data_IF_333015853431
#
_entry.id   IF_333015853431
#
_cell.length_a   1.000
_cell.length_b   1.000
_cell.length_c   1.000
_cell.angle_alpha   90.00
_cell.angle_beta   90.00
_cell.angle_gamma   90.00
#
_symmetry.space_group_name_H-M   'P 1'
#
loop_
_entity.id
_entity.type
_entity.pdbx_description
1 polymer ?
#
# COMPACT_ATOMS: atom_id res chain seq x y z
N UNK A 1 -2.30 -16.67 25.38
CA UNK A 1 -1.94 -16.73 26.94
C UNK A 1 -0.75 -15.70 27.97
N UNK A 2 0.53 -15.88 26.89
CA UNK A 2 1.49 -15.22 27.15
C UNK A 2 1.18 -13.74 26.70
N UNK A 3 0.85 -13.21 25.94
CA UNK A 3 0.12 -12.02 25.63
C UNK A 3 -0.50 -11.10 26.11
N UNK A 4 -1.51 -11.98 26.87
CA UNK A 4 -2.36 -11.34 27.66
C UNK A 4 -2.06 -10.98 29.40
N UNK A 5 -1.06 -12.00 30.09
CA UNK A 5 0.09 -11.95 30.68
C UNK A 5 0.80 -10.77 31.16
N UNK A 6 1.52 -10.80 29.89
CA UNK A 6 2.56 -9.33 29.44
C UNK A 6 1.79 -8.36 29.70
N UNK A 7 0.48 -8.08 29.07
CA UNK A 7 -0.10 -6.94 29.19
C UNK A 7 -0.84 -6.86 30.32
N UNK A 8 -1.46 -7.66 31.45
CA UNK A 8 -1.92 -7.14 32.91
C UNK A 8 -0.49 -7.01 33.75
N UNK A 9 0.93 -7.79 33.71
CA UNK A 9 1.71 -7.14 34.08
C UNK A 9 2.14 -5.74 33.48
N UNK A 10 1.99 -5.34 32.94
CA UNK A 10 2.37 -3.78 32.22
C UNK A 10 1.17 -3.15 32.82
N UNK A 11 0.01 -3.54 33.27
CA UNK A 11 -1.45 -2.85 33.97
C UNK A 11 -0.76 -3.03 35.08
N UNK A 12 -0.10 -3.93 36.04
CA UNK A 12 0.03 -4.07 37.78
C UNK A 12 1.52 -3.03 37.96
N UNK A 13 2.07 -2.74 36.66
CA UNK A 13 3.89 -2.23 36.94
C UNK A 13 3.02 -0.74 36.83
N UNK A 14 1.56 -0.39 36.10
CA UNK A 14 1.31 1.27 36.18
C UNK A 14 0.28 1.45 37.03
N UNK A 15 0.67 1.15 38.11
CA UNK A 15 -0.42 1.25 39.40
C UNK A 15 -1.87 0.46 39.47
N UNK A 16 -2.22 -0.23 38.40
CA UNK A 16 -3.31 -1.10 38.43
C UNK A 16 -4.41 -0.13 37.53
N UNK A 17 -5.80 -0.31 37.81
CA UNK A 17 -6.87 -0.23 36.97
C UNK A 17 -7.42 1.61 37.61
N UNK A 18 -6.78 1.59 39.22
CA UNK A 18 -7.39 2.82 39.40
C UNK A 18 -6.81 4.24 39.00
N UNK A 19 -5.58 4.31 38.33
CA UNK A 19 -5.21 5.23 37.22
C UNK A 19 -5.79 5.52 36.02
N UNK A 20 -6.90 4.60 35.98
CA UNK A 20 -7.20 5.17 34.43
C UNK A 20 -9.09 5.59 35.08
N UNK A 21 -9.22 5.84 36.46
CA UNK A 21 -10.65 6.28 37.18
C UNK A 21 -10.41 7.70 36.67
N UNK A 22 -11.48 8.35 36.39
CA UNK A 22 -11.77 9.82 36.67
C UNK A 22 -12.96 10.03 36.82
N UNK A 23 -13.08 10.43 38.29
CA UNK A 23 -14.63 11.16 38.66
C UNK A 23 -15.29 9.81 39.26
N UNK A 24 -14.56 8.71 39.36
CA UNK A 24 -14.93 7.75 40.16
C UNK A 24 -15.17 6.83 38.71
N UNK A 25 -15.30 7.25 37.55
CA UNK A 25 -15.55 6.44 36.00
C UNK A 25 -14.19 5.79 35.83
N UNK A 26 -14.64 4.28 35.02
CA UNK A 26 -13.08 4.12 34.30
C UNK A 26 -13.06 4.51 32.97
N UNK A 27 -12.23 4.78 32.94
CA UNK A 27 -11.81 5.52 31.60
C UNK A 27 -11.09 4.39 30.71
N UNK A 28 -11.63 4.09 29.74
CA UNK A 28 -11.39 2.90 28.73
C UNK A 28 -10.37 3.23 27.31
N UNK A 29 -10.61 4.63 27.19
CA UNK A 29 -9.86 5.03 26.38
C UNK A 29 -8.08 5.78 26.96
N UNK A 30 -8.39 6.09 28.50
CA UNK A 30 -6.79 5.94 29.04
C UNK A 30 -6.27 4.71 29.17
N UNK A 31 -6.97 3.45 29.53
CA UNK A 31 -6.41 2.55 29.58
C UNK A 31 -5.82 2.09 28.80
N UNK A 32 -6.77 2.59 26.89
CA UNK A 32 -6.50 1.89 25.46
C UNK A 32 -4.66 2.59 25.53
N UNK A 33 -5.10 3.84 25.65
CA UNK A 33 -3.70 4.66 25.26
C UNK A 33 -2.13 4.38 26.25
N UNK A 34 -3.01 3.88 27.20
CA UNK A 34 -1.16 3.43 27.83
C UNK A 34 -1.04 2.29 27.41
N UNK A 35 -1.86 1.15 27.35
CA UNK A 35 -1.41 -0.02 26.55
C UNK A 35 -0.90 0.13 25.35
N UNK A 36 -1.32 0.45 24.96
CA UNK A 36 -0.97 0.93 23.28
C UNK A 36 -0.05 2.10 23.10
N UNK A 37 1.41 2.05 23.65
CA UNK A 37 2.27 2.62 22.97
C UNK A 37 2.04 3.27 21.54
N UNK A 38 2.35 4.72 21.74
CA UNK A 38 2.34 5.11 20.40
C UNK A 38 3.22 4.66 19.41
N UNK A 39 2.47 3.77 18.31
CA UNK A 39 2.97 3.17 17.18
C UNK A 39 4.17 3.86 16.76
N UNK A 40 5.25 3.53 16.15
CA UNK A 40 5.69 4.13 15.00
C UNK A 40 5.45 5.11 13.83
N UNK A 41 5.72 6.26 13.74
CA UNK A 41 5.24 7.06 12.96
C UNK A 41 5.45 6.95 11.45
N UNK A 42 4.75 6.01 10.60
CA UNK A 42 5.64 5.60 9.05
C UNK A 42 4.84 7.02 8.34
N UNK A 43 5.98 7.41 7.43
CA UNK A 43 5.31 8.51 6.65
C UNK A 43 4.14 8.23 5.41
N UNK A 44 3.92 7.01 5.31
CA UNK A 44 2.67 6.37 4.40
C UNK A 44 1.47 6.57 4.64
N UNK A 45 1.44 6.56 6.21
CA UNK A 45 0.11 6.81 7.40
C UNK A 45 -1.03 7.05 6.29
N UNK A 46 -0.57 8.59 6.06
CA UNK A 46 -1.82 9.21 5.27
C UNK A 46 -2.23 8.98 4.15
N UNK A 47 -1.08 8.18 3.19
CA UNK A 47 -1.35 7.45 1.67
C UNK A 47 -2.49 6.14 1.48
N UNK A 48 -1.92 5.47 2.66
CA UNK A 48 -3.29 4.24 3.49
C UNK A 48 -4.55 4.71 3.87
N UNK A 49 -4.31 4.91 5.24
CA UNK A 49 -5.66 4.90 5.68
C UNK A 49 -6.27 6.11 5.57
N UNK A 50 -6.28 7.36 4.92
CA UNK A 50 -7.38 8.46 4.38
C UNK A 50 -7.33 8.49 3.16
N UNK A 51 -7.23 7.09 2.48
CA UNK A 51 -6.99 7.16 0.77
C UNK A 51 -8.57 7.43 0.24
N UNK A 52 -8.78 7.74 -0.88
CA UNK A 52 -10.11 7.77 -1.80
C UNK A 52 -10.32 6.33 -2.58
N UNK A 53 -9.27 6.22 -2.41
CA UNK A 53 -9.16 4.83 -3.49
C UNK A 53 -10.05 3.78 -2.74
N UNK A 54 -10.16 2.86 -3.85
CA UNK A 54 -10.65 1.51 -3.37
C UNK A 54 -10.21 0.93 -2.16
N UNK A 55 -10.90 0.00 -1.72
CA UNK A 55 -10.92 -0.56 -0.30
C UNK A 55 -9.73 -1.79 -0.60
N UNK A 56 -9.85 -2.04 -1.78
CA UNK A 56 -9.26 -3.33 -2.42
C UNK A 56 -7.75 -2.78 -2.75
N UNK A 57 -7.68 -1.60 -3.48
CA UNK A 57 -6.59 -1.16 -3.94
C UNK A 57 -5.45 -0.76 -2.96
N UNK A 58 -6.31 -0.03 -1.65
CA UNK A 58 -5.32 0.44 -0.71
C UNK A 58 -5.08 -0.48 0.17
N UNK A 59 -5.58 -1.68 0.53
CA UNK A 59 -5.02 -2.93 1.19
C UNK A 59 -4.11 -3.33 0.08
N UNK A 60 -3.83 -3.72 -1.19
CA UNK A 60 -2.85 -4.23 -1.61
C UNK A 60 -1.78 -3.29 -1.61
N UNK A 61 -1.84 -1.90 -1.73
CA UNK A 61 -0.94 -0.93 -1.95
C UNK A 61 -0.66 -1.08 -0.56
N UNK A 62 -0.85 -0.92 0.74
CA UNK A 62 -0.74 -0.84 2.28
C UNK A 62 0.61 -2.72 2.24
N UNK A 63 -0.06 -3.46 1.77
CA UNK A 63 0.67 -4.78 1.76
C UNK A 63 2.40 -4.58 0.88
N UNK A 64 2.15 -3.71 -0.58
CA UNK A 64 3.07 -3.24 -1.34
C UNK A 64 4.04 -2.82 -0.38
N UNK A 65 3.86 -1.66 -0.04
CA UNK A 65 5.08 -0.84 0.61
C UNK A 65 5.67 -1.48 1.94
N UNK A 66 5.29 -2.37 2.47
CA UNK A 66 5.73 -3.48 3.44
C UNK A 66 6.42 -4.35 3.23
N UNK A 67 6.51 -4.40 1.87
CA UNK A 67 6.95 -5.45 1.13
C UNK A 67 6.08 -6.89 1.62
N UNK A 68 5.33 -6.84 1.89
CA UNK A 68 4.47 -7.87 2.50
C UNK A 68 3.24 -8.48 1.27
N UNK A 69 3.77 -7.87 -0.48
CA UNK A 69 2.53 -8.62 -1.38
C UNK A 69 3.89 -10.19 -1.47
N UNK A 70 2.59 -10.54 -2.03
CA UNK A 70 3.35 -12.10 -2.47
C UNK A 70 3.97 -11.99 -4.26
N UNK A 71 5.14 -11.71 -3.99
CA UNK A 71 6.10 -11.44 -5.33
C UNK A 71 7.03 -12.94 -5.30
N UNK A 72 7.54 -13.48 -6.08
CA UNK A 72 8.63 -14.30 -6.60
C UNK A 72 9.65 -14.32 -5.71
N UNK A 73 10.37 -13.34 -5.45
CA UNK A 73 11.52 -13.28 -4.50
C UNK A 73 11.06 -13.51 -2.73
N UNK A 74 9.44 -13.19 -2.46
CA UNK A 74 9.02 -13.22 -1.29
C UNK A 74 8.78 -15.20 -1.03
N UNK A 75 8.18 -15.57 -1.95
CA UNK A 75 7.39 -16.75 -1.85
C UNK A 75 8.64 -17.89 -1.89
N UNK A 76 10.00 -17.55 -2.37
CA UNK A 76 10.82 -18.17 -2.23
C UNK A 76 12.01 -17.42 -0.65
N UNK A 77 11.05 -16.86 -0.41
CA UNK A 77 12.13 -16.63 1.16
C UNK A 77 10.89 -17.24 1.87
N UNK A 78 9.66 -18.04 1.83
CA UNK A 78 8.87 -18.73 2.40
C UNK A 78 9.28 -20.12 2.40
N UNK A 79 10.21 -20.73 1.29
CA UNK A 79 10.77 -22.33 0.88
C UNK A 79 9.66 -22.57 -0.42
N UNK A 80 8.62 -21.64 -0.62
CA UNK A 80 8.05 -22.18 -1.90
C UNK A 80 8.39 -21.99 -2.81
N UNK A 81 8.55 -23.31 -3.72
CA UNK A 81 9.39 -23.85 -4.92
C UNK A 81 8.68 -22.90 -6.01
N UNK A 82 9.71 -22.05 -6.51
CA UNK A 82 8.76 -21.30 -7.93
C UNK A 82 9.62 -20.62 -8.66
N UNK A 83 9.73 -20.47 -9.90
CA UNK A 83 10.93 -20.33 -10.58
C UNK A 83 10.52 -18.26 -10.60
N UNK A 84 12.15 -17.77 -10.35
CA UNK A 84 12.16 -16.52 -10.14
C UNK A 84 11.74 -15.65 -10.82
N UNK A 85 11.89 -15.80 -11.95
CA UNK A 85 11.46 -14.55 -13.23
C UNK A 85 10.16 -14.05 -13.34
N UNK A 86 10.25 -12.84 -13.59
CA UNK A 86 8.75 -11.99 -13.26
C UNK A 86 8.04 -12.60 -14.38
N UNK A 87 6.56 -12.96 -14.22
CA UNK A 87 5.65 -13.88 -15.09
C UNK A 87 5.31 -12.73 -15.95
N UNK A 88 5.57 -11.27 -15.77
CA UNK A 88 5.12 -10.04 -16.96
C UNK A 88 6.10 -10.01 -17.68
N UNK A 89 7.48 -9.83 -17.81
CA UNK A 89 8.59 -9.54 -18.30
C UNK A 89 9.10 -10.48 -18.97
N UNK A 90 9.42 -12.23 -18.25
CA UNK A 90 10.01 -13.44 -18.42
C UNK A 90 11.54 -12.99 -18.26
N UNK A 91 12.62 -11.90 -18.04
CA UNK A 91 13.77 -11.36 -18.67
C UNK A 91 14.34 -11.43 -17.08
N UNK A 92 13.70 -11.02 -16.01
CA UNK A 92 14.11 -10.25 -15.00
C UNK A 92 13.73 -11.09 -13.48
N UNK A 93 13.94 -11.14 -12.88
CA UNK A 93 13.89 -12.22 -11.47
C UNK A 93 12.41 -10.92 -10.76
N UNK A 94 11.66 -11.80 -9.91
CA UNK A 94 10.17 -10.48 -9.40
C UNK A 94 10.79 -10.53 -8.33
N UNK A 95 10.66 -8.65 -7.61
CA UNK A 95 10.14 -8.52 -6.66
C UNK A 95 9.41 -6.84 -7.32
N UNK A 96 9.40 -6.38 -5.72
CA UNK A 96 8.75 -5.34 -5.36
C UNK A 96 8.75 -4.06 -6.67
N UNK A 97 10.20 -3.75 -6.41
CA UNK A 97 11.09 -3.04 -7.59
C UNK A 97 10.56 -3.26 -8.91
N UNK A 98 10.84 -4.31 -9.34
CA UNK A 98 11.00 -4.52 -10.55
C UNK A 98 9.55 -4.61 -11.26
N UNK A 99 8.75 -5.50 -10.42
CA UNK A 99 7.48 -5.74 -10.52
C UNK A 99 6.55 -4.09 -10.86
N UNK A 100 7.09 -3.01 -9.96
CA UNK A 100 6.37 -1.91 -10.03
C UNK A 100 7.08 -0.60 -10.47
N UNK A 101 6.95 -0.30 -11.65
CA UNK A 101 7.67 1.04 -12.14
C UNK A 101 8.88 0.63 -12.65
N UNK A 102 9.93 -0.06 -12.45
CA UNK A 102 11.14 -0.40 -13.26
C UNK A 102 10.83 -1.60 -14.69
N UNK A 103 9.88 -2.01 -14.81
CA UNK A 103 9.69 -2.67 -15.82
C UNK A 103 8.62 -2.37 -16.85
N UNK A 104 9.08 -1.74 -17.99
CA UNK A 104 8.19 -1.36 -19.49
C UNK A 104 6.90 -1.10 -19.41
N UNK A 105 6.66 -2.02 -18.85
CA UNK A 105 4.81 -2.43 -19.12
C UNK A 105 3.96 -1.81 -18.21
N UNK A 106 4.61 -2.09 -16.71
CA UNK A 106 4.25 -1.09 -15.62
C UNK A 106 4.92 0.41 -15.31
N UNK A 107 5.65 0.71 -15.96
CA UNK A 107 6.22 2.02 -16.77
C UNK A 107 4.78 2.91 -17.37
N UNK A 108 5.19 2.00 -18.36
CA UNK A 108 3.98 2.95 -19.50
C UNK A 108 2.53 2.53 -18.96
N UNK A 109 1.66 1.75 -17.93
CA UNK A 109 0.73 2.02 -17.52
C UNK A 109 0.88 3.56 -16.36
N UNK A 110 1.72 3.75 -16.03
CA UNK A 110 1.82 4.10 -14.99
C UNK A 110 2.09 5.99 -15.31
N UNK A 111 2.68 6.21 -16.80
CA UNK A 111 3.03 7.14 -17.54
C UNK A 111 1.54 7.98 -18.10
N UNK A 112 1.17 6.80 -18.64
CA UNK A 112 -0.39 7.28 -19.56
C UNK A 112 -1.29 7.48 -17.94
N UNK A 113 -1.50 7.31 -16.76
CA UNK A 113 -1.89 7.65 -16.19
C UNK A 113 -1.76 8.89 -15.77
N UNK A 114 -0.43 9.46 -15.27
CA UNK A 114 0.17 10.31 -15.04
C UNK A 114 0.22 11.73 -15.54
N UNK A 115 0.08 11.30 -17.64
CA UNK A 115 -0.30 12.31 -18.53
C UNK A 115 -1.73 12.30 -18.52
N UNK A 116 -2.97 11.81 -18.46
CA UNK A 116 -3.97 12.43 -18.52
C UNK A 116 -4.42 12.69 -16.60
N UNK A 117 -3.65 13.25 -16.08
CA UNK A 117 -3.79 13.80 -14.61
C UNK A 117 -3.36 14.98 -14.71
N UNK A 118 -2.71 15.52 -15.82
CA UNK A 118 -1.83 16.59 -16.09
C UNK A 118 -0.48 16.71 -15.50
N UNK A 119 -0.11 15.54 -15.08
CA UNK A 119 1.34 15.45 -14.41
C UNK A 119 2.40 15.16 -15.68
N UNK A 120 3.31 16.11 -15.27
CA UNK A 120 4.45 16.10 -16.41
C UNK A 120 6.25 15.58 -15.62
N UNK A 121 6.19 14.38 -15.53
CA UNK A 121 7.46 13.93 -14.80
C UNK A 121 7.43 12.68 -15.42
N UNK A 122 8.80 12.43 -15.65
CA UNK A 122 9.07 10.57 -15.90
C UNK A 122 8.68 10.19 -14.28
N UNK A 123 8.65 8.71 -14.83
CA UNK A 123 8.24 7.77 -13.89
C UNK A 123 9.93 7.25 -13.22
N UNK A 124 9.82 7.26 -11.46
CA UNK A 124 10.60 6.93 -11.00
C UNK A 124 10.73 5.60 -10.64
N UNK A 125 12.06 5.03 -9.86
CA UNK A 125 11.32 3.72 -9.32
C UNK A 125 10.90 3.88 -7.93
N UNK A 126 10.23 2.86 -7.30
CA UNK A 126 9.61 2.17 -6.52
C UNK A 126 9.48 3.12 -5.19
N UNK A 127 10.54 3.14 -4.55
CA UNK A 127 10.86 4.12 -3.38
C UNK A 127 10.12 5.65 -3.47
N UNK A 128 10.91 6.16 -5.06
CA UNK A 128 10.66 7.62 -4.82
C UNK A 128 9.29 7.84 -5.38
N UNK A 129 8.63 6.89 -6.09
CA UNK A 129 7.09 6.48 -6.66
C UNK A 129 6.49 6.87 -5.37
N UNK A 130 6.57 5.99 -4.16
CA UNK A 130 5.96 6.01 -2.85
C UNK A 130 6.02 7.18 -2.61
N UNK A 131 7.41 7.83 -2.22
CA UNK A 131 7.35 9.32 -1.72
C UNK A 131 7.06 10.45 -2.47
N UNK A 132 6.43 10.43 -3.72
CA UNK A 132 5.72 11.07 -4.38
C UNK A 132 4.39 11.22 -4.44
N UNK A 133 3.58 9.92 -3.69
CA UNK A 133 2.54 9.65 -3.24
C UNK A 133 2.17 10.09 -2.08
N UNK A 134 3.41 9.98 -1.46
CA UNK A 134 2.65 10.13 -0.26
C UNK A 134 2.93 11.55 0.70
N UNK A 135 3.77 12.73 -0.59
CA UNK A 135 3.69 13.85 -0.55
C UNK A 135 2.30 14.10 -0.84
N UNK A 136 1.96 14.02 -1.84
CA UNK A 136 0.46 14.30 -2.81
C UNK A 136 -0.76 13.50 -1.70
N UNK A 137 -0.84 12.91 -1.22
CA UNK A 137 -1.31 12.57 0.41
C UNK A 137 -1.51 13.33 0.99
N UNK A 138 -0.14 14.44 1.36
CA UNK A 138 -0.34 15.29 2.47
C UNK A 138 -1.58 16.84 2.36
N UNK A 139 -1.80 16.72 0.75
CA UNK A 139 -2.22 17.81 -0.07
C UNK A 139 -3.70 17.67 0.29
N UNK A 140 -4.45 18.80 0.25
CA UNK A 140 -5.98 18.93 -0.07
C UNK A 140 -6.48 19.39 -1.03
N UNK A 141 -5.41 19.85 -2.48
CA UNK A 141 -5.97 20.03 -3.32
C UNK A 141 -6.64 18.72 -4.15
N UNK A 142 -7.69 19.14 -4.82
CA UNK A 142 -8.20 17.84 -5.46
C UNK A 142 -7.49 17.21 -6.99
N UNK A 143 -6.65 18.01 -6.97
CA UNK A 143 -5.18 17.03 -8.06
C UNK A 143 -4.28 16.63 -7.61
N UNK A 144 -3.74 16.98 -6.13
CA UNK A 144 -3.11 15.83 -5.59
C UNK A 144 -3.77 14.68 -4.90
N UNK A 145 -4.78 14.79 -4.69
CA UNK A 145 -5.85 13.83 -4.13
C UNK A 145 -6.15 12.73 -4.91
N UNK A 146 -6.19 13.16 -5.84
CA UNK A 146 -6.84 12.57 -7.22
C UNK A 146 -4.88 11.67 -7.39
N UNK A 147 -4.05 12.44 -7.65
CA UNK A 147 -2.82 11.80 -8.05
C UNK A 147 -2.43 10.74 -6.91
N UNK A 148 -2.84 10.72 -5.56
CA UNK A 148 -2.17 9.55 -4.83
C UNK A 148 -3.51 8.38 -4.65
N UNK A 149 -4.88 8.89 -5.43
CA UNK A 149 -5.64 8.01 -5.18
C UNK A 149 -5.01 7.02 -6.39
N UNK A 150 -4.80 7.83 -7.62
CA UNK A 150 -4.23 6.99 -9.16
C UNK A 150 -2.89 6.18 -8.92
N UNK A 151 -2.11 6.67 -8.21
CA UNK A 151 -1.15 5.72 -7.77
C UNK A 151 -1.36 4.06 -7.04
N UNK A 152 -2.11 4.54 -5.83
CA UNK A 152 -2.76 3.17 -5.15
C UNK A 152 -3.66 2.43 -6.09
N UNK A 153 -4.40 3.17 -7.06
CA UNK A 153 -5.24 2.34 -7.93
C UNK A 153 -4.04 1.58 -9.09
N UNK A 154 -2.92 2.48 -9.70
CA UNK A 154 -2.21 1.67 -10.18
C UNK A 154 -1.24 0.34 -9.91
N UNK A 155 -1.07 0.34 -8.48
CA UNK A 155 -0.28 -0.52 -8.18
C UNK A 155 -1.26 -1.71 -8.38
N UNK A 156 -2.59 -1.47 -7.73
CA UNK A 156 -3.44 -2.35 -7.74
C UNK A 156 -4.06 -3.15 -9.28
N UNK A 157 -3.61 -2.09 -10.27
CA UNK A 157 -4.62 -2.44 -11.61
C UNK A 157 -2.92 -3.67 -12.05
N UNK A 158 -1.85 -3.24 -12.10
CA UNK A 158 -0.48 -4.33 -12.39
C UNK A 158 -0.67 -4.68 -11.62
N UNK A 159 -0.53 -5.20 -10.25
CA UNK A 159 -0.79 -6.52 -10.05
C UNK A 159 -2.11 -7.18 -10.12
N UNK A 160 -3.20 -7.19 -10.67
CA UNK A 160 -4.20 -7.87 -11.47
C UNK A 160 -3.60 -8.57 -12.52
N UNK A 161 -2.99 -7.56 -13.69
CA UNK A 161 -2.44 -7.90 -14.70
C UNK A 161 -0.85 -8.97 -14.94
N UNK A 162 -0.32 -9.18 -13.78
CA UNK A 162 0.76 -9.78 -13.08
C UNK A 162 -0.31 -11.39 -12.54
N UNK A 163 -1.56 -11.12 -12.28
CA UNK A 163 -1.88 -12.10 -11.25
C UNK A 163 -2.78 -12.94 -12.36
N UNK A 164 -3.15 -12.01 -13.68
CA UNK A 164 -3.80 -12.80 -14.96
C UNK A 164 -2.89 -13.30 -15.34
N UNK A 165 -1.85 -13.00 -16.06
CA UNK A 165 -0.58 -13.86 -16.73
C UNK A 165 -0.24 -15.25 -16.17
N UNK A 166 -0.04 -14.83 -14.96
CA UNK A 166 0.28 -16.76 -14.29
C UNK A 166 -0.68 -17.49 -14.16
N UNK A 167 -1.92 -16.70 -13.22
CA UNK A 167 -3.24 -17.60 -13.77
C UNK A 167 -3.76 -18.02 -15.23
N UNK A 168 -4.13 -17.39 -16.22
CA UNK A 168 -5.03 -17.34 -17.30
C UNK A 168 -4.37 -16.77 -18.53
N UNK A 169 -2.73 -16.78 -18.58
CA UNK A 169 -1.51 -16.27 -19.54
C UNK A 169 -2.74 -15.26 -20.52
N UNK A 170 -3.35 -14.21 -19.53
CA UNK A 170 -3.78 -12.78 -20.26
C UNK A 170 -3.31 -11.55 -19.18
N UNK A 171 -2.65 -10.53 -20.52
CA UNK A 171 -2.27 -9.58 -20.34
C UNK A 171 -2.87 -8.35 -20.96
N UNK A 172 -3.64 -7.09 -20.45
CA UNK A 172 -4.35 -6.25 -20.96
C UNK A 172 -3.37 -5.15 -21.74
N UNK A 173 -3.72 -4.58 -22.60
CA UNK A 173 -2.76 -3.60 -22.75
C UNK A 173 -2.78 -2.46 -21.91
N UNK A 174 -1.22 -1.68 -21.79
CA UNK A 174 -1.20 -0.85 -20.81
C UNK A 174 -2.41 0.23 -20.92
N UNK A 175 -2.66 0.58 -21.94
CA UNK A 175 -3.77 1.91 -22.16
C UNK A 175 -5.30 1.13 -22.06
N UNK A 176 -6.03 0.19 -22.05
CA UNK A 176 -7.00 -0.30 -21.34
C UNK A 176 -6.59 0.16 -20.00
N UNK A 177 -5.75 -0.91 -19.25
CA UNK A 177 -5.46 -0.71 -17.77
C UNK A 177 -5.33 0.82 -17.12
N UNK A 178 -4.54 1.92 -17.58
CA UNK A 178 -4.79 3.05 -17.53
C UNK A 178 -5.93 3.67 -17.80
N UNK A 179 -7.07 3.31 -18.51
CA UNK A 179 -8.24 3.89 -18.61
C UNK A 179 -9.07 3.19 -17.68
N UNK A 180 -8.89 1.78 -17.11
CA UNK A 180 -9.83 1.41 -16.15
C UNK A 180 -9.31 2.43 -14.95
N UNK A 181 -8.04 2.47 -14.88
CA UNK A 181 -7.62 3.13 -13.33
C UNK A 181 -7.84 4.50 -13.16
N UNK A 182 -7.95 5.23 -14.36
CA UNK A 182 -8.73 6.52 -14.28
C UNK A 182 -9.91 6.81 -14.64
N UNK A 183 -10.83 5.85 -15.12
CA UNK A 183 -12.33 5.69 -14.37
C UNK A 183 -12.56 5.60 -13.08
N UNK A 184 -11.73 4.11 -12.30
CA UNK A 184 -12.16 4.56 -10.73
C UNK A 184 -11.63 5.51 -10.07
N UNK A 185 -10.73 6.64 -10.47
CA UNK A 185 -10.21 7.03 -10.47
C UNK A 185 -11.17 8.61 -10.23
N UNK A 186 -12.08 8.82 -11.21
CA UNK A 186 -12.95 9.99 -11.95
C UNK A 186 -14.50 9.08 -11.03
N UNK A 187 -14.84 8.21 -10.84
CA UNK A 187 -15.66 7.91 -9.68
C UNK A 187 -15.93 7.90 -8.24
N UNK A 188 -14.39 8.51 -8.06
CA UNK A 188 -14.49 8.53 -6.05
C UNK A 188 -13.75 9.97 -6.17
N UNK A 189 -13.91 11.07 -6.96
CA UNK A 189 -13.44 12.28 -6.51
C UNK A 189 -14.34 13.06 -6.16
#
# INVERSE_FOLDING_TARGET
MRKIWHQRDILLQAGGGSQFVVAGKFRIHKAYKYLHHSGVQVPWKRLVCNSRASPKSTFVMWLAIQNRLATKDRLIKWNILVVSTCGLCNQQDEDISHLFFSYKYSTEVWEMVLQNLGVQRSVLQWQEEVSWAVKKSRSSRKSDVSCAMAFIESVYGIRLQRNSQIFSSKVESPLVVANRILFCVACRQ
#
